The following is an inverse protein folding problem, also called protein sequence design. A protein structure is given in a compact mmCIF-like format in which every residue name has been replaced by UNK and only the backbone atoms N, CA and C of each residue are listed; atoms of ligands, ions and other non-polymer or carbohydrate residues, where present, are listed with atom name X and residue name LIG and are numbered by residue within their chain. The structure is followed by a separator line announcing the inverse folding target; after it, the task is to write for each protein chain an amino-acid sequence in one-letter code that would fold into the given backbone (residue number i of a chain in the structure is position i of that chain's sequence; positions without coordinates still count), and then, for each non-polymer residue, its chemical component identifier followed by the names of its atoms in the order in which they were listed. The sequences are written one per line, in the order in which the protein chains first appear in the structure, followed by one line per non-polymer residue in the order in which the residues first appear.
data_IF_800841728115
#
_entry.id   IF_800841728115
#
_cell.length_a   1.000
_cell.length_b   1.000
_cell.length_c   1.000
_cell.angle_alpha   90.00
_cell.angle_beta   90.00
_cell.angle_gamma   90.00
#
_symmetry.space_group_name_H-M   'P 1'
#
loop_
_entity.id
_entity.type
_entity.pdbx_description
1 polymer ?
#
# COMPACT_ATOMS: atom_id res chain seq x y z
N UNK A 1 -21.17 11.02 23.24
CA UNK A 1 -20.61 11.22 22.41
C UNK A 1 -19.26 10.13 22.06
N UNK A 2 -18.32 11.43 22.37
CA UNK A 2 -16.92 11.54 22.31
C UNK A 2 -16.64 10.04 22.71
N UNK A 3 -16.88 9.47 24.02
CA UNK A 3 -16.23 8.13 24.24
C UNK A 3 -16.70 7.29 23.07
N UNK A 4 -17.75 6.91 22.76
CA UNK A 4 -18.63 6.53 21.39
C UNK A 4 -17.58 6.28 20.20
N UNK A 5 -17.08 7.63 19.86
CA UNK A 5 -16.57 7.96 19.23
C UNK A 5 -15.00 7.07 19.04
N UNK A 6 -14.38 7.49 20.10
CA UNK A 6 -13.08 6.75 20.66
C UNK A 6 -13.03 5.37 20.69
N UNK A 7 -14.29 4.90 20.87
CA UNK A 7 -14.52 3.12 21.16
C UNK A 7 -14.24 2.64 19.80
N UNK A 8 -15.47 3.30 19.06
CA UNK A 8 -15.61 3.10 17.45
C UNK A 8 -14.33 3.13 16.88
N UNK A 9 -13.44 3.49 17.09
CA UNK A 9 -11.90 4.03 16.28
C UNK A 9 -11.07 3.20 16.79
N UNK A 10 -11.07 3.06 18.24
CA UNK A 10 -10.22 2.00 18.40
C UNK A 10 -10.42 0.23 18.14
N UNK A 11 -11.67 0.38 17.90
CA UNK A 11 -12.02 -1.06 17.51
C UNK A 11 -11.63 -1.48 15.94
N UNK A 12 -11.93 -0.25 15.25
CA UNK A 12 -11.59 -0.53 13.60
C UNK A 12 -10.75 -0.13 12.76
N UNK A 13 -9.77 0.80 13.89
CA UNK A 13 -8.37 1.14 13.41
C UNK A 13 -7.73 -0.11 12.94
N UNK A 14 -7.47 -1.30 14.13
CA UNK A 14 -6.45 -2.55 13.60
C UNK A 14 -6.97 -3.04 12.22
N UNK A 15 -8.50 -3.04 12.30
CA UNK A 15 -9.03 -3.60 10.53
C UNK A 15 -8.71 -3.44 9.55
N UNK A 16 -8.75 -1.64 9.42
CA UNK A 16 -8.71 -0.83 8.78
C UNK A 16 -7.01 -0.48 8.26
N UNK A 17 -6.13 -1.05 9.23
CA UNK A 17 -4.69 -0.90 8.83
C UNK A 17 -4.37 -2.52 8.45
N UNK A 18 -4.87 -3.06 9.23
CA UNK A 18 -4.83 -4.66 8.50
C UNK A 18 -5.23 -4.57 6.70
N UNK A 19 -6.42 -4.08 6.44
CA UNK A 19 -6.74 -4.56 5.35
C UNK A 19 -6.23 -3.42 4.12
N UNK A 20 -5.44 -2.12 4.96
CA UNK A 20 -4.91 -1.15 3.92
C UNK A 20 -3.50 -2.10 3.54
N UNK A 21 -2.74 -2.85 4.29
CA UNK A 21 -1.75 -3.53 3.89
C UNK A 21 -1.59 -4.25 3.61
N UNK A 22 -2.89 -5.45 3.22
CA UNK A 22 -3.12 -6.27 2.55
C UNK A 22 -3.11 -5.64 1.17
N UNK A 23 -4.08 -4.77 1.10
CA UNK A 23 -4.74 -4.41 -0.06
C UNK A 23 -3.84 -3.54 -0.88
N UNK A 24 -2.94 -2.43 -0.07
CA UNK A 24 -1.61 -2.18 -0.96
C UNK A 24 -0.79 -2.57 -1.51
N UNK A 25 -0.24 -4.23 -0.95
CA UNK A 25 0.71 -4.93 -1.39
C UNK A 25 0.19 -5.94 -1.97
N UNK A 26 -1.61 -6.13 -2.22
CA UNK A 26 -1.76 -7.27 -3.25
C UNK A 26 -1.71 -5.80 -4.49
N UNK A 27 -2.13 -4.80 -4.28
CA UNK A 27 -2.65 -3.93 -5.44
C UNK A 27 -0.99 -3.89 -6.15
N UNK A 28 0.43 -3.54 -5.24
CA UNK A 28 1.47 -3.58 -6.26
C UNK A 28 1.30 -4.71 -6.69
N UNK A 29 1.10 -5.64 -6.23
CA UNK A 29 1.93 -7.37 -6.82
C UNK A 29 0.81 -7.86 -7.88
N UNK A 30 -0.09 -7.16 -8.11
CA UNK A 30 -1.39 -7.46 -8.88
C UNK A 30 -0.72 -6.44 -10.22
N UNK A 31 -0.80 -5.25 -10.16
CA UNK A 31 0.01 -4.41 -11.03
C UNK A 31 1.52 -4.43 -11.43
N UNK A 32 2.19 -5.20 -11.07
CA UNK A 32 3.39 -5.72 -11.61
C UNK A 32 3.35 -7.01 -12.30
N UNK A 33 2.27 -8.39 -11.43
CA UNK A 33 2.35 -9.51 -12.35
C UNK A 33 1.16 -10.02 -12.79
N UNK A 34 0.02 -9.30 -12.86
CA UNK A 34 -1.05 -9.87 -12.45
C UNK A 34 -1.93 -10.13 -13.98
N UNK A 35 -1.43 -9.69 -15.06
CA UNK A 35 -1.60 -10.84 -16.41
C UNK A 35 -0.83 -11.56 -16.64
N UNK A 36 0.71 -12.00 -15.70
CA UNK A 36 1.41 -13.18 -15.92
C UNK A 36 0.63 -14.51 -15.28
N UNK A 37 -0.45 -14.09 -14.21
CA UNK A 37 -0.88 -15.16 -13.47
C UNK A 37 -2.56 -15.49 -14.11
N UNK A 38 -2.73 -16.26 -14.63
CA UNK A 38 -4.38 -16.65 -14.58
C UNK A 38 -5.14 -15.72 -13.83
N UNK A 39 -6.31 -14.89 -14.04
CA UNK A 39 -6.90 -13.93 -13.26
C UNK A 39 -7.82 -15.28 -12.24
N UNK A 40 -7.05 -15.48 -10.77
CA UNK A 40 -7.88 -16.08 -9.70
C UNK A 40 -9.23 -15.24 -9.35
N UNK A 41 -10.33 -15.82 -9.95
CA UNK A 41 -11.58 -14.72 -10.47
C UNK A 41 -11.85 -14.76 -8.60
N UNK A 42 -11.55 -16.06 -7.62
CA UNK A 42 -11.86 -15.78 -6.37
C UNK A 42 -11.10 -15.01 -5.44
N UNK A 43 -10.21 -14.41 -6.40
CA UNK A 43 -9.07 -13.13 -5.42
C UNK A 43 -9.85 -11.97 -5.80
N UNK A 44 -10.41 -11.68 -6.98
CA UNK A 44 -10.89 -10.77 -7.48
C UNK A 44 -12.15 -10.44 -6.69
N UNK A 45 -12.59 -11.23 -6.50
CA UNK A 45 -14.63 -11.56 -5.47
C UNK A 45 -13.92 -10.81 -4.04
N UNK A 46 -12.86 -11.85 -3.67
CA UNK A 46 -12.19 -11.72 -2.28
C UNK A 46 -12.13 -9.84 -2.20
N UNK A 47 -11.07 -9.59 -2.56
CA UNK A 47 -10.65 -8.20 -2.80
C UNK A 47 -12.19 -6.99 -2.73
N UNK A 48 -13.25 -7.52 -3.81
CA UNK A 48 -14.15 -6.50 -4.06
C UNK A 48 -15.30 -6.87 -2.68
N UNK A 49 -15.35 -7.91 -2.34
CA UNK A 49 -15.99 -7.78 -0.49
C UNK A 49 -15.33 -7.37 0.51
N UNK A 50 -14.13 -7.37 0.61
CA UNK A 50 -12.86 -6.21 1.01
C UNK A 50 -13.27 -5.04 1.12
N UNK A 51 -13.53 -4.56 0.18
CA UNK A 51 -13.64 -3.07 0.02
C UNK A 51 -14.58 -2.72 0.47
N UNK A 52 -15.76 -3.56 1.34
CA UNK A 52 -16.73 -2.99 2.02
C UNK A 52 -16.10 -2.31 3.70
N UNK A 53 -15.36 -2.67 3.74
CA UNK A 53 -14.51 -2.11 4.65
C UNK A 53 -14.38 -0.59 4.55
N UNK A 54 -13.29 -0.03 3.75
CA UNK A 54 -13.09 1.21 3.47
C UNK A 54 -14.23 1.98 3.36
N UNK A 55 -15.24 1.68 3.11
CA UNK A 55 -16.73 2.15 2.45
C UNK A 55 -17.14 2.50 3.89
N UNK A 56 -17.26 1.34 4.52
CA UNK A 56 -18.24 1.61 6.15
C UNK A 56 -17.00 2.35 6.85
N UNK A 57 -15.71 2.51 6.92
CA UNK A 57 -14.96 3.51 7.36
C UNK A 57 -15.35 5.07 7.16
N UNK A 58 -15.66 5.24 5.70
CA UNK A 58 -16.24 6.90 5.11
C UNK A 58 -17.41 6.37 6.00
N UNK A 59 -18.29 5.87 5.70
CA UNK A 59 -19.27 6.19 6.92
C UNK A 59 -19.32 6.04 8.01
N UNK A 60 -18.81 6.01 8.99
CA UNK A 60 -18.04 6.04 9.99
C UNK A 60 -17.84 7.45 10.02
N UNK A 61 -16.57 8.13 9.41
CA UNK A 61 -16.39 9.31 9.48
C UNK A 61 -17.45 10.28 9.71
N UNK A 62 -18.33 10.07 9.09
CA UNK A 62 -19.50 10.84 8.76
C UNK A 62 -20.87 11.13 9.54
N UNK A 63 -20.72 10.11 10.33
CA UNK A 63 -22.19 9.67 11.45
C UNK A 63 -21.15 9.80 12.76
N UNK A 64 -20.51 9.09 13.02
CA UNK A 64 -20.01 8.78 14.06
C UNK A 64 -18.58 9.27 14.84
N UNK A 65 -17.78 9.57 13.73
CA UNK A 65 -16.18 9.93 14.33
C UNK A 65 -16.51 11.54 14.49
N UNK A 66 -15.68 11.91 15.86
CA UNK A 66 -15.79 13.83 15.84
C UNK A 66 -14.25 14.04 15.42
N UNK A 67 -14.78 15.18 14.85
CA UNK A 67 -13.36 16.17 14.08
C UNK A 67 -13.48 17.37 14.44
N UNK A 68 -11.91 17.65 14.77
CA UNK A 68 -11.54 18.59 15.06
C UNK A 68 -11.38 19.67 13.75
N UNK A 69 -11.68 20.95 14.25
CA UNK A 69 -11.71 21.91 13.62
C UNK A 69 -11.30 23.06 13.99
N UNK A 70 -10.50 23.99 14.05
CA UNK A 70 -10.45 25.00 14.55
C UNK A 70 -9.84 25.14 16.45
N UNK A 71 -9.27 24.07 16.63
CA UNK A 71 -9.23 23.30 18.26
C UNK A 71 -10.72 23.17 18.68
N UNK A 72 -11.30 22.87 17.80
CA UNK A 72 -13.35 22.62 18.63
C UNK A 72 -13.37 21.32 17.82
N UNK A 73 -13.68 20.51 18.86
CA UNK A 73 -14.05 18.96 18.76
C UNK A 73 -15.81 19.41 17.95
N UNK A 74 -16.19 18.92 16.99
CA UNK A 74 -17.62 18.55 16.30
C UNK A 74 -17.74 17.20 16.18
N UNK A 75 -19.07 17.03 16.98
CA UNK A 75 -20.16 15.61 17.13
C UNK A 75 -21.35 15.50 16.18
N UNK A 76 -21.96 16.52 15.88
CA UNK A 76 -22.94 16.56 15.16
C UNK A 76 -22.76 16.12 13.75
N UNK A 77 -23.45 15.38 13.10
CA UNK A 77 -23.00 15.27 11.63
C UNK A 77 -23.80 16.45 10.98
N UNK A 78 -24.41 17.22 11.04
CA UNK A 78 -24.80 18.38 10.42
C UNK A 78 -23.62 19.53 10.34
N UNK A 79 -22.50 19.28 10.94
CA UNK A 79 -21.24 20.46 10.80
C UNK A 79 -20.05 19.43 10.24
N UNK A 80 -20.18 17.99 11.10
CA UNK A 80 -19.02 17.17 10.25
C UNK A 80 -19.25 17.00 8.31
N UNK A 81 -20.34 16.91 7.87
CA UNK A 81 -20.36 16.77 6.80
C UNK A 81 -20.60 17.68 5.77
N UNK A 82 -20.62 18.73 5.87
CA UNK A 82 -20.56 20.05 4.75
C UNK A 82 -18.98 20.61 4.92
N UNK A 83 -18.04 20.23 6.26
CA UNK A 83 -16.72 20.28 5.92
C UNK A 83 -15.62 18.66 5.44
N UNK A 84 -16.41 17.74 6.04
CA UNK A 84 -15.58 16.89 5.01
C UNK A 84 -15.71 16.80 3.82
N UNK A 85 -17.18 17.43 2.94
CA UNK A 85 -17.18 16.88 1.55
C UNK A 85 -16.48 18.41 0.76
N UNK A 86 -15.84 19.30 1.61
CA UNK A 86 -15.06 20.47 1.75
C UNK A 86 -13.26 19.88 1.78
N UNK A 87 -12.89 19.04 2.37
CA UNK A 87 -11.87 18.58 2.29
C UNK A 87 -11.04 17.76 1.48
N UNK A 88 -9.99 17.66 1.39
CA UNK A 88 -9.46 17.05 0.35
C UNK A 88 -9.32 15.25 0.33
N UNK A 89 -9.77 15.05 1.77
CA UNK A 89 -10.03 13.49 2.30
C UNK A 89 -11.26 12.51 1.04
N UNK A 90 -12.07 13.81 1.03
CA UNK A 90 -13.17 13.16 0.33
C UNK A 90 -12.69 12.68 -0.78
N UNK A 91 -11.71 13.20 -1.62
CA UNK A 91 -11.17 13.28 -3.01
C UNK A 91 -10.08 12.28 -2.99
N UNK A 92 -9.43 12.23 -1.79
CA UNK A 92 -8.72 10.91 -1.70
C UNK A 92 -9.66 9.52 -1.61
N UNK A 93 -10.59 9.61 -0.31
CA UNK A 93 -11.80 8.13 0.04
C UNK A 93 -12.46 7.89 -1.27
N UNK A 94 -12.75 9.16 -2.11
CA UNK A 94 -13.78 8.26 -3.51
C UNK A 94 -12.90 7.64 -4.49
N UNK A 95 -11.44 8.35 -4.62
CA UNK A 95 -10.68 7.72 -5.43
C UNK A 95 -10.31 6.54 -4.82
N UNK A 96 -9.66 6.16 -3.70
CA UNK A 96 -9.40 5.03 -3.09
C UNK A 96 -10.82 3.92 -2.67
N UNK A 97 -11.86 4.09 -3.07
CA UNK A 97 -13.16 3.30 -2.90
C UNK A 97 -13.85 3.06 -4.32
N UNK A 98 -13.08 3.69 -5.14
CA UNK A 98 -13.44 3.24 -6.69
C UNK A 98 -12.82 1.77 -7.07
N UNK A 99 -13.66 0.55 -7.53
CA UNK A 99 -13.21 -0.64 -7.78
C UNK A 99 -13.32 -0.65 -9.17
N UNK A 100 -11.55 0.24 -9.34
CA UNK A 100 -11.48 0.57 -11.06
C UNK A 100 -11.16 -0.68 -11.85
N UNK A 101 -11.04 -2.12 -10.93
CA UNK A 101 -10.83 -3.48 -12.16
C UNK A 101 -11.81 -3.58 -12.27
N UNK A 102 -13.13 -3.20 -11.79
CA UNK A 102 -14.27 -4.13 -11.99
C UNK A 102 -15.12 -3.00 -13.11
N UNK A 103 -14.43 -1.92 -13.26
CA UNK A 103 -14.91 -1.03 -13.97
C UNK A 103 -14.84 -1.46 -15.94
N UNK A 104 -14.00 -2.26 -16.14
CA UNK A 104 -13.89 -2.54 -17.50
C UNK A 104 -14.52 -4.04 -17.84
N UNK A 105 -14.27 -4.82 -16.35
CA UNK A 105 -15.04 -6.25 -16.79
C UNK A 105 -16.39 -6.17 -16.88
N UNK A 106 -16.88 -5.42 -16.24
CA UNK A 106 -17.90 -4.75 -16.86
C UNK A 106 -18.98 -3.96 -17.82
N UNK A 107 -17.68 -3.26 -18.67
CA UNK A 107 -17.87 -2.71 -19.85
C UNK A 107 -17.50 -3.65 -20.63
N UNK A 108 -16.84 -5.08 -20.62
CA UNK A 108 -16.56 -6.16 -21.50
C UNK A 108 -15.51 -6.23 -22.21
N UNK A 109 -13.97 -4.93 -21.71
CA UNK A 109 -12.94 -5.20 -21.71
C UNK A 109 -12.24 -6.42 -21.08
N UNK A 110 -11.58 -7.18 -21.60
CA UNK A 110 -11.31 -8.45 -20.62
C UNK A 110 -9.82 -7.95 -19.73
N UNK A 111 -9.69 -6.55 -19.72
CA UNK A 111 -8.86 -6.08 -19.15
C UNK A 111 -8.15 -6.65 -17.46
N UNK A 112 -7.31 -7.44 -17.77
CA UNK A 112 -6.81 -8.13 -16.46
C UNK A 112 -5.58 -7.44 -15.72
N UNK A 113 -5.71 -6.33 -16.55
CA UNK A 113 -4.42 -5.10 -15.78
C UNK A 113 -4.68 -4.86 -14.80
N UNK A 114 -3.80 -4.90 -13.53
CA UNK A 114 -4.00 -5.49 -12.60
C UNK A 114 -3.09 -3.72 -12.15
N UNK A 115 -3.12 -2.98 -12.53
CA UNK A 115 -2.31 -1.32 -12.88
C UNK A 115 -3.91 -0.55 -11.92
N UNK A 116 -4.70 -0.65 -12.65
CA UNK A 116 -6.69 -0.41 -12.09
C UNK A 116 -6.62 -0.90 -10.62
N UNK A 117 -6.39 -1.62 -9.97
CA UNK A 117 -6.17 -1.25 -8.65
C UNK A 117 -5.32 -0.43 -7.79
N UNK A 118 -3.83 0.15 -8.29
CA UNK A 118 -3.11 0.93 -7.94
C UNK A 118 -3.79 2.02 -7.50
N UNK A 119 -5.02 2.79 -7.43
CA UNK A 119 -5.91 3.60 -6.77
C UNK A 119 -6.04 3.20 -5.08
N UNK A 120 -5.84 1.60 -5.11
CA UNK A 120 -5.98 1.45 -3.20
C UNK A 120 -4.42 2.12 -2.65
N UNK A 121 -3.73 2.27 -3.46
CA UNK A 121 -2.72 2.76 -2.25
C UNK A 121 -2.88 4.25 -1.96
N UNK A 122 -3.69 4.59 -2.56
CA UNK A 122 -4.38 6.28 -1.85
C UNK A 122 -4.85 5.58 -0.16
N UNK A 123 -5.04 4.31 -0.16
CA UNK A 123 -5.18 3.92 1.10
C UNK A 123 -4.09 4.32 2.31
N UNK A 124 -3.18 4.62 2.04
CA UNK A 124 -1.73 4.65 2.77
C UNK A 124 -2.27 6.65 3.45
N UNK A 125 -2.82 6.89 3.00
CA UNK A 125 -2.92 8.70 3.24
C UNK A 125 -3.46 8.79 4.70
N UNK A 126 -4.04 7.33 5.60
CA UNK A 126 -4.92 7.48 6.53
C UNK A 126 -4.03 7.12 7.24
N UNK A 127 -3.05 5.36 6.89
CA UNK A 127 -2.35 4.54 7.42
C UNK A 127 -1.86 5.00 9.08
N UNK A 128 -1.09 5.91 8.89
CA UNK A 128 -0.02 6.34 9.41
C UNK A 128 -1.22 6.20 10.96
N UNK A 129 -2.32 7.39 10.99
CA UNK A 129 -2.30 7.57 11.95
C UNK A 129 -3.76 6.52 12.52
N UNK A 130 -3.88 5.58 11.74
CA UNK A 130 -4.47 4.28 11.85
C UNK A 130 -3.50 3.18 12.60
N UNK A 131 -2.52 3.12 12.04
CA UNK A 131 -1.13 2.04 12.78
C UNK A 131 -1.16 3.00 14.00
N UNK A 132 -1.34 4.06 14.46
CA UNK A 132 -0.36 4.95 15.71
C UNK A 132 -1.79 4.17 16.34
N UNK A 133 -3.21 4.12 16.22
CA UNK A 133 -4.08 4.43 16.89
C UNK A 133 -4.08 2.53 17.51
N UNK A 134 -3.83 1.74 16.34
CA UNK A 134 -3.64 0.26 16.55
C UNK A 134 -2.66 -0.22 17.40
N UNK A 135 -1.98 0.75 17.24
CA UNK A 135 -0.14 0.07 18.68
C UNK A 135 -0.72 0.91 19.85
N UNK A 136 -1.74 1.86 20.20
CA UNK A 136 -2.20 2.28 21.58
C UNK A 136 -1.77 1.53 22.33
N UNK A 137 -1.58 0.25 22.81
CA UNK A 137 -1.24 -0.37 23.72
C UNK A 137 -0.15 -0.24 24.20
N UNK A 138 0.94 -0.45 23.28
CA UNK A 138 2.41 -0.83 23.08
C UNK A 138 3.15 0.69 24.02
N UNK A 139 4.17 0.53 24.46
CA UNK A 139 5.24 1.64 25.26
C UNK A 139 5.37 2.52 23.65
N UNK A 140 5.68 3.97 24.10
CA UNK A 140 6.30 4.96 23.16
C UNK A 140 7.36 4.29 21.50
N UNK A 141 8.51 3.48 22.72
CA UNK A 141 9.63 3.19 22.08
C UNK A 141 9.49 1.86 21.02
N UNK A 142 8.23 1.01 21.50
CA UNK A 142 7.97 -0.16 20.98
C UNK A 142 7.10 0.91 19.89
N UNK A 143 6.50 1.18 19.87
CA UNK A 143 5.02 2.28 18.59
C UNK A 143 6.02 2.52 17.71
N UNK A 144 7.31 3.35 17.99
CA UNK A 144 8.21 3.41 17.45
C UNK A 144 8.98 2.68 16.07
N UNK A 145 9.12 2.09 17.16
CA UNK A 145 9.80 0.64 16.41
C UNK A 145 8.86 -0.64 15.07
N UNK A 146 7.74 -0.75 16.00
CA UNK A 146 6.80 -1.51 14.74
C UNK A 146 6.68 -0.93 13.92
N UNK A 147 6.09 0.60 13.42
CA UNK A 147 6.06 1.35 13.05
C UNK A 147 6.45 1.38 12.16
N UNK A 148 8.13 1.98 12.46
CA UNK A 148 9.09 1.93 11.55
C UNK A 148 9.65 0.90 10.37
N UNK A 149 9.82 -0.34 10.88
CA UNK A 149 9.33 -1.71 10.87
C UNK A 149 8.21 -2.06 9.54
N UNK A 150 7.27 -2.03 9.70
CA UNK A 150 5.62 -1.28 8.70
C UNK A 150 6.08 -0.92 7.48
N UNK A 151 6.45 0.73 7.87
CA UNK A 151 6.67 1.20 7.11
C UNK A 151 8.14 0.73 6.11
N UNK A 152 8.97 0.31 6.74
CA UNK A 152 10.00 -0.30 5.75
C UNK A 152 9.82 -1.81 5.03
N UNK A 153 8.83 -2.72 5.46
CA UNK A 153 8.52 -3.71 4.39
C UNK A 153 7.42 -3.31 3.94
N UNK A 154 6.49 -2.30 3.43
CA UNK A 154 5.46 -1.97 2.75
C UNK A 154 6.12 -0.63 1.65
N UNK A 155 7.30 -0.41 1.91
CA UNK A 155 8.48 0.62 0.40
C UNK A 155 9.08 -0.83 0.07
N UNK A 156 9.81 -1.96 0.72
CA UNK A 156 10.11 -3.10 0.32
C UNK A 156 9.25 -3.38 -0.82
N UNK A 157 8.26 -3.85 -0.64
CA UNK A 157 7.04 -4.01 -1.40
C UNK A 157 6.70 -3.03 -2.41
N UNK A 158 6.94 -2.01 -2.76
CA UNK A 158 6.78 -0.91 -3.88
C UNK A 158 8.19 -1.02 -4.53
N UNK A 159 9.21 -1.53 -4.05
CA UNK A 159 10.88 -1.31 -5.10
C UNK A 159 10.76 -2.93 -5.24
N UNK A 160 10.51 -3.84 -4.61
CA UNK A 160 10.21 -5.43 -5.32
C UNK A 160 9.21 -4.99 -6.33
N UNK A 161 8.05 -4.33 -6.06
CA UNK A 161 6.89 -4.69 -7.16
C UNK A 161 7.43 -3.95 -8.48
N UNK A 162 8.04 -2.84 -8.28
CA UNK A 162 8.90 -2.03 -9.29
C UNK A 162 9.82 -2.72 -10.20
N UNK A 163 11.03 -3.32 -9.90
CA UNK A 163 11.56 -4.46 -10.22
C UNK A 163 11.07 -5.33 -11.04
N UNK A 164 9.35 -5.91 -10.42
CA UNK A 164 9.24 -7.14 -11.16
C UNK A 164 8.59 -6.06 -12.10
N UNK A 165 8.11 -4.66 -12.63
CA UNK A 165 7.68 -4.03 -13.64
C UNK A 165 8.28 -3.76 -14.24
N UNK A 166 10.05 -3.30 -14.02
CA UNK A 166 10.78 -3.32 -14.88
C UNK A 166 11.30 -4.83 -16.01
N UNK A 167 11.35 -5.71 -15.10
CA UNK A 167 12.00 -6.84 -15.88
C UNK A 167 10.62 -7.35 -17.09
N UNK A 168 9.39 -6.93 -16.89
CA UNK A 168 8.71 -7.61 -17.60
C UNK A 168 8.39 -6.54 -18.98
N UNK A 169 9.35 -4.93 -18.22
CA UNK A 169 9.32 -3.90 -19.78
C UNK A 169 10.81 -4.37 -20.19
N UNK A 170 11.59 -4.54 -19.70
CA UNK A 170 12.88 -4.28 -20.51
C UNK A 170 13.07 -6.56 -20.68
N UNK A 171 13.01 -7.41 -20.33
CA UNK A 171 13.17 -8.42 -19.83
C UNK A 171 13.80 -8.65 -19.02
N UNK A 172 13.32 -10.70 -18.40
CA UNK A 172 14.06 -10.82 -17.20
C UNK A 172 15.63 -11.10 -17.22
N UNK A 173 16.33 -11.13 -18.17
CA UNK A 173 18.01 -11.09 -18.61
C UNK A 173 18.15 -9.90 -18.25
N UNK A 174 17.39 -9.17 -18.12
CA UNK A 174 18.44 -7.56 -18.04
C UNK A 174 18.26 -7.18 -16.47
N UNK A 175 17.73 -7.97 -15.62
CA UNK A 175 17.57 -7.77 -14.01
C UNK A 175 18.37 -9.27 -13.76
N UNK A 176 18.51 -10.19 -14.60
CA UNK A 176 18.91 -11.52 -13.98
C UNK A 176 19.69 -11.38 -12.94
N UNK A 177 21.28 -10.48 -13.28
CA UNK A 177 22.20 -10.31 -12.40
C UNK A 177 22.31 -9.20 -11.16
N UNK A 178 21.27 -8.29 -11.24
CA UNK A 178 20.77 -7.88 -10.00
C UNK A 178 19.73 -8.70 -8.78
N UNK A 179 19.13 -9.37 -9.47
CA UNK A 179 18.47 -10.41 -8.71
C UNK A 179 18.64 -11.92 -8.46
N UNK A 180 20.06 -12.06 -9.11
CA UNK A 180 20.56 -13.89 -9.04
C UNK A 180 19.79 -14.85 -9.66
N UNK A 181 18.34 -14.56 -10.30
CA UNK A 181 17.59 -15.50 -11.30
C UNK A 181 17.55 -14.75 -12.71
N UNK A 182 17.38 -15.83 -13.16
CA UNK A 182 17.07 -15.64 -14.97
C UNK A 182 15.84 -15.58 -15.23
N UNK A 183 15.14 -16.48 -14.82
CA UNK A 183 13.49 -16.19 -14.64
C UNK A 183 12.83 -15.98 -13.26
N UNK A 184 12.78 -14.30 -13.28
CA UNK A 184 12.68 -13.46 -11.94
C UNK A 184 10.46 -13.80 -11.83
N UNK A 185 9.90 -13.62 -13.42
CA UNK A 185 8.89 -13.88 -13.18
C UNK A 185 7.73 -14.88 -13.44
N UNK A 186 8.73 -15.63 -14.70
CA UNK A 186 8.19 -17.11 -14.60
C UNK A 186 8.17 -18.32 -13.47
N UNK A 187 8.78 -17.64 -12.42
CA UNK A 187 8.87 -18.76 -11.77
C UNK A 187 8.44 -17.23 -10.23
N UNK A 188 6.96 -18.23 -9.59
CA UNK A 188 6.88 -17.34 -8.64
C UNK A 188 7.66 -17.42 -6.87
N UNK A 189 8.26 -18.32 -7.20
CA UNK A 189 9.54 -18.47 -6.04
C UNK A 189 10.32 -17.32 -6.28
N UNK A 190 11.18 -17.55 -7.48
CA UNK A 190 12.21 -16.01 -7.61
C UNK A 190 11.40 -14.91 -7.72
N UNK A 191 10.19 -14.55 -8.08
CA UNK A 191 9.34 -13.72 -7.45
C UNK A 191 9.78 -12.48 -6.05
N UNK A 192 10.29 -13.63 -4.95
CA UNK A 192 10.56 -13.32 -3.55
C UNK A 192 11.80 -12.64 -3.93
N UNK A 193 12.79 -13.14 -4.60
CA UNK A 193 14.04 -12.65 -4.93
C UNK A 193 14.21 -10.96 -5.11
N UNK A 194 13.09 -10.70 -6.07
CA UNK A 194 12.54 -9.07 -5.77
C UNK A 194 12.64 -8.49 -4.51
N UNK A 195 11.93 -9.07 -3.65
CA UNK A 195 11.73 -8.53 -2.03
C UNK A 195 12.94 -8.29 -1.75
N UNK A 196 13.95 -9.53 -1.60
CA UNK A 196 14.79 -9.51 -0.93
C UNK A 196 16.02 -8.73 -1.47
N UNK A 197 15.85 -8.19 -2.72
CA UNK A 197 16.78 -6.99 -3.12
C UNK A 197 16.53 -6.17 -2.75
N UNK A 198 15.07 -5.63 -2.79
CA UNK A 198 15.00 -4.54 -2.32
C UNK A 198 14.98 -4.21 -0.59
N UNK A 199 15.05 -4.96 0.20
CA UNK A 199 15.42 -4.96 1.45
C UNK A 199 16.83 -5.31 1.30
N UNK A 200 17.56 -5.66 1.00
CA UNK A 200 19.14 -5.65 0.89
C UNK A 200 19.53 -3.75 0.71
N UNK A 201 18.75 -3.44 -0.20
CA UNK A 201 19.38 -2.12 -0.50
C UNK A 201 19.08 -0.93 0.09
N UNK A 202 17.56 -0.96 0.83
CA UNK A 202 17.15 -0.54 1.79
C UNK A 202 17.66 -0.15 2.73
N UNK A 203 18.21 -1.35 2.94
CA UNK A 203 19.58 -1.25 4.21
C UNK A 203 20.42 -1.30 4.24
N UNK A 204 21.06 -0.58 3.01
CA UNK A 204 22.33 0.02 1.98
C UNK A 204 23.37 -1.48 1.86
N UNK A 205 22.97 -2.37 1.75
CA UNK A 205 23.78 -3.35 2.24
C UNK A 205 24.39 -3.76 0.30
N UNK A 206 25.51 -3.17 -0.04
CA UNK A 206 26.02 -3.09 -1.65
C UNK A 206 27.00 -3.80 -2.10
N UNK A 207 27.17 -4.54 -0.71
CA UNK A 207 28.73 -5.50 -1.20
C UNK A 207 28.61 -6.66 -2.02
N UNK A 208 29.55 -6.37 -3.42
CA UNK A 208 29.90 -7.52 -4.25
C UNK A 208 28.92 -7.31 -5.42
N UNK A 209 28.28 -6.45 -5.38
CA UNK A 209 27.42 -6.51 -6.71
C UNK A 209 27.97 -5.64 -7.75
N UNK A 210 27.71 -6.22 -9.14
CA UNK A 210 27.81 -5.33 -10.19
C UNK A 210 27.01 -3.98 -10.18
N UNK A 211 27.55 -2.92 -10.67
CA UNK A 211 26.34 -1.92 -11.16
C UNK A 211 25.50 -2.03 -12.23
N UNK A 212 24.59 -2.63 -12.03
CA UNK A 212 22.85 -2.22 -13.19
C UNK A 212 23.68 -1.40 -14.20
N UNK A 213 23.57 -2.23 -15.52
CA UNK A 213 23.84 -2.11 -16.94
C UNK A 213 22.56 -1.55 -17.54
N UNK A 214 21.65 -1.25 -16.81
CA UNK A 214 20.16 -1.07 -17.81
C UNK A 214 19.94 0.47 -16.92
N UNK A 215 19.70 1.45 -17.49
CA UNK A 215 19.61 2.89 -17.13
C UNK A 215 17.97 2.68 -15.69
N UNK A 216 17.50 2.13 -15.91
CA UNK A 216 15.83 2.06 -15.60
C UNK A 216 16.07 1.37 -14.13
N UNK A 217 17.19 0.18 -13.93
CA UNK A 217 17.75 -0.63 -13.00
C UNK A 217 18.06 0.41 -12.36
N UNK A 218 19.39 0.63 -12.39
CA UNK A 218 20.05 2.20 -11.94
C UNK A 218 19.45 3.12 -11.43
N UNK A 219 18.54 3.71 -12.12
CA UNK A 219 17.64 4.58 -11.37
C UNK A 219 16.68 4.26 -10.24
N UNK A 220 16.39 2.94 -10.56
CA UNK A 220 15.53 2.37 -9.32
C UNK A 220 16.25 2.03 -8.42
N UNK A 221 17.51 1.77 -8.60
CA UNK A 221 19.14 1.61 -7.53
C UNK A 221 19.17 2.87 -6.70
N UNK A 222 18.96 3.80 -6.80
CA UNK A 222 19.13 4.97 -6.81
C UNK A 222 18.13 5.57 -6.04
N UNK A 223 17.08 5.51 -6.71
CA UNK A 223 15.99 5.69 -5.48
C UNK A 223 15.67 5.29 -4.58
N UNK A 224 15.45 3.72 -4.66
CA UNK A 224 15.75 2.92 -3.34
C UNK A 224 16.60 2.99 -2.53
N UNK A 225 18.27 3.54 -2.76
CA UNK A 225 18.91 4.12 -1.95
C UNK A 225 18.63 5.35 -0.98
N UNK A 226 18.44 6.23 -1.95
CA UNK A 226 17.59 7.69 -1.58
C UNK A 226 16.55 7.50 -0.14
N UNK A 227 15.66 6.43 -0.51
CA UNK A 227 14.51 6.56 0.26
C UNK A 227 14.86 5.36 1.29
N UNK A 228 15.29 4.30 1.13
CA UNK A 228 16.07 3.36 2.20
C UNK A 228 16.80 4.22 3.23
N UNK A 229 18.01 4.53 2.63
CA UNK A 229 18.28 5.30 4.29
C UNK A 229 18.00 6.02 5.27
N UNK A 230 17.28 6.92 5.25
CA UNK A 230 16.44 7.91 6.01
C UNK A 230 15.59 6.77 6.74
N UNK A 231 14.73 5.56 6.30
CA UNK A 231 13.66 4.80 6.62
C UNK A 231 15.14 3.54 7.96
N UNK A 232 15.69 3.57 7.27
CA UNK A 232 16.94 2.44 7.88
C UNK A 232 17.25 3.60 9.31
N UNK A 233 17.67 4.51 9.13
CA UNK A 233 18.65 5.55 10.05
C UNK A 233 17.48 5.69 11.10
N UNK A 234 16.32 5.35 10.93
CA UNK A 234 15.07 5.74 11.75
C UNK A 234 14.89 4.38 12.68
N UNK A 235 14.76 3.80 11.91
CA UNK A 235 14.83 2.05 12.88
C UNK A 235 15.74 1.99 14.12
#
# INVERSE_FOLDING_TARGET
AAQFGAAVETLYAPLLTLYTLVTVATACYLAAVGDLDPPVQGLVIALFALDVIPLSWVLLKVTALPREHNGHVLFTRAEVLPRYLRSPEVVVDILALLPLDVIPVVLGDPATHGWYRFNKALLLFYFGEKLAVSLGPLRPTTKRAVSSIVWYFLVAIFFACAMLLIAKRIGEAAVADATGSPNLLSDRVSRMLSLWWAMKHLAGQFRGEAIPDSDWLLGLLIVTILVGLPIFAAL
#
